data_IF_530628842202
#
_entry.id   IF_530628842202
#
_cell.length_a   1.000
_cell.length_b   1.000
_cell.length_c   1.000
_cell.angle_alpha   90.00
_cell.angle_beta   90.00
_cell.angle_gamma   90.00
#
_symmetry.space_group_name_H-M   'P 1'
#
loop_
_entity.id
_entity.type
_entity.pdbx_description
1 polymer ?
#
# COMPACT_ATOMS: atom_id res chain seq x y z
N UNK A 1 33.54 24.09 -35.41
CA UNK A 1 31.97 23.87 -35.90
C UNK A 1 31.35 22.87 -34.86
N UNK A 2 30.44 22.93 -34.09
CA UNK A 2 29.50 22.04 -33.37
C UNK A 2 28.34 21.53 -34.47
N UNK A 3 28.35 20.40 -34.70
CA UNK A 3 26.96 19.84 -35.07
C UNK A 3 25.67 20.08 -34.41
N UNK A 4 24.94 20.59 -34.87
CA UNK A 4 23.73 20.73 -34.73
C UNK A 4 22.54 19.70 -34.26
N UNK A 5 21.72 20.26 -33.55
CA UNK A 5 20.00 19.51 -33.83
C UNK A 5 20.04 17.65 -34.09
N UNK A 6 20.11 17.46 -32.46
CA UNK A 6 19.65 15.78 -32.66
C UNK A 6 17.91 16.69 -31.82
N UNK A 7 17.09 16.87 -32.86
CA UNK A 7 15.66 16.73 -32.61
C UNK A 7 15.03 15.28 -32.25
N UNK A 8 15.11 14.63 -31.30
CA UNK A 8 14.50 13.74 -30.16
C UNK A 8 13.58 13.59 -30.63
N UNK A 9 12.36 13.20 -31.69
CA UNK A 9 11.37 12.94 -32.19
C UNK A 9 10.47 11.99 -31.29
N UNK A 10 10.26 12.08 -30.11
CA UNK A 10 9.58 10.75 -29.78
C UNK A 10 7.77 11.51 -30.12
N UNK A 11 7.30 11.14 -30.87
CA UNK A 11 6.03 11.04 -31.63
C UNK A 11 5.62 9.76 -30.52
N UNK A 12 4.59 9.65 -29.96
CA UNK A 12 3.84 8.67 -29.27
C UNK A 12 2.62 9.57 -29.38
N UNK A 13 2.54 9.61 -30.56
CA UNK A 13 0.69 9.63 -31.37
C UNK A 13 0.67 8.55 -31.90
N UNK A 14 0.49 7.44 -31.35
CA UNK A 14 -0.27 6.07 -31.73
C UNK A 14 -1.44 5.99 -31.29
N UNK A 15 -2.78 6.57 -32.43
CA UNK A 15 -4.03 6.50 -32.31
C UNK A 15 -4.47 5.42 -31.93
N UNK A 16 -3.95 4.48 -32.16
CA UNK A 16 -4.71 3.06 -31.32
C UNK A 16 -4.78 2.67 -30.03
N UNK A 17 -4.41 3.43 -29.11
CA UNK A 17 -4.35 3.67 -28.02
C UNK A 17 -5.79 3.50 -27.27
N UNK A 18 -6.50 4.57 -27.87
CA UNK A 18 -7.77 4.82 -27.51
C UNK A 18 -8.99 3.81 -27.68
N UNK A 19 -8.75 2.54 -28.47
CA UNK A 19 -9.50 1.79 -29.01
C UNK A 19 -9.80 0.76 -27.69
N UNK A 20 -8.84 0.43 -27.40
CA UNK A 20 -8.78 -0.30 -25.79
C UNK A 20 -9.32 -0.39 -24.77
N UNK A 21 -9.76 1.19 -24.70
CA UNK A 21 -10.45 1.62 -23.01
C UNK A 21 -12.03 1.43 -23.85
N UNK A 22 -12.50 1.97 -25.11
CA UNK A 22 -14.01 2.62 -25.23
C UNK A 22 -14.26 1.11 -25.05
N UNK A 23 -13.88 -0.72 -25.46
CA UNK A 23 -14.86 -1.58 -25.14
C UNK A 23 -14.53 -2.29 -23.45
N UNK A 24 -13.61 -1.76 -23.00
CA UNK A 24 -14.11 -2.02 -21.23
C UNK A 24 -15.26 -1.29 -20.80
N UNK A 25 -15.81 0.02 -21.26
CA UNK A 25 -16.69 0.21 -20.81
C UNK A 25 -18.25 -0.30 -20.87
N UNK A 26 -18.58 -1.22 -21.86
CA UNK A 26 -19.22 -1.80 -21.87
C UNK A 26 -20.05 -3.05 -21.40
N UNK A 27 -18.96 -3.60 -20.55
CA UNK A 27 -19.50 -4.83 -19.64
C UNK A 27 -19.28 -5.22 -18.35
N UNK A 28 -19.27 -3.83 -17.56
CA UNK A 28 -19.59 -2.88 -16.37
C UNK A 28 -20.48 -2.88 -15.85
N UNK A 29 -21.64 -2.77 -16.50
CA UNK A 29 -22.93 -2.73 -16.17
C UNK A 29 -23.92 -3.77 -15.64
N UNK A 30 -23.44 -4.79 -15.25
CA UNK A 30 -24.54 -6.01 -15.51
C UNK A 30 -23.87 -6.96 -14.12
N UNK A 31 -22.75 -6.26 -13.61
CA UNK A 31 -22.13 -6.48 -12.38
C UNK A 31 -22.47 -5.99 -11.36
N UNK A 32 -23.42 -5.33 -10.75
CA UNK A 32 -23.99 -5.03 -10.02
C UNK A 32 -24.55 -6.44 -8.82
N UNK A 33 -23.57 -6.94 -8.93
CA UNK A 33 -24.02 -8.32 -7.74
C UNK A 33 -23.49 -7.14 -6.56
N UNK A 34 -25.12 -7.06 -5.63
CA UNK A 34 -24.81 -6.83 -4.15
C UNK A 34 -23.84 -7.92 -3.22
N UNK A 35 -22.69 -7.28 -3.53
CA UNK A 35 -21.31 -8.12 -2.88
C UNK A 35 -21.92 -7.59 -1.26
N UNK A 36 -22.29 -8.83 -0.39
CA UNK A 36 -23.03 -8.56 0.60
C UNK A 36 -21.59 -7.98 2.07
N UNK A 37 -22.43 -7.34 2.73
CA UNK A 37 -21.26 -6.27 3.77
C UNK A 37 -20.62 -7.32 4.71
N UNK A 38 -19.50 -7.41 4.15
CA UNK A 38 -18.44 -8.62 5.18
C UNK A 38 -18.33 -7.93 6.57
N UNK A 39 -19.08 -7.82 7.64
CA UNK A 39 -19.76 -7.35 8.94
C UNK A 39 -21.11 -7.00 9.77
N UNK A 40 -21.51 -8.37 9.34
CA UNK A 40 -22.23 -9.19 10.69
C UNK A 40 -22.21 -10.72 10.54
N UNK A 41 -20.84 -11.24 11.02
CA UNK A 41 -20.72 -12.36 11.49
C UNK A 41 -21.24 -12.10 13.45
N UNK A 42 -22.25 -11.81 13.57
CA UNK A 42 -22.47 -11.41 15.41
C UNK A 42 -22.65 -13.35 15.44
N UNK A 43 -21.84 -13.80 15.99
CA UNK A 43 -21.60 -15.43 16.43
C UNK A 43 -23.17 -15.39 17.49
N UNK A 44 -23.99 -15.69 17.20
CA UNK A 44 -25.29 -15.62 17.81
C UNK A 44 -24.90 -16.97 18.80
N UNK A 45 -24.57 -17.19 20.17
CA UNK A 45 -24.71 -17.92 21.17
C UNK A 45 -24.23 -19.24 21.22
N UNK A 46 -23.28 -20.09 19.64
CA UNK A 46 -22.99 -21.32 19.67
C UNK A 46 -21.90 -21.03 20.70
N UNK A 47 -21.56 -21.93 21.52
CA UNK A 47 -20.32 -22.36 22.39
C UNK A 47 -19.22 -21.63 21.49
N UNK A 48 -18.18 -21.35 21.29
CA UNK A 48 -17.16 -21.29 20.13
C UNK A 48 -16.27 -22.89 20.67
N UNK A 49 -16.36 -23.57 19.44
CA UNK A 49 -15.67 -24.87 19.98
C UNK A 49 -14.63 -25.35 20.30
N UNK A 50 -14.41 -25.93 21.70
CA UNK A 50 -13.75 -25.81 22.62
C UNK A 50 -12.59 -26.90 22.63
N UNK A 51 -12.65 -27.38 21.06
CA UNK A 51 -11.95 -28.35 20.71
C UNK A 51 -10.38 -27.41 20.02
N UNK A 52 -10.14 -26.83 20.63
CA UNK A 52 -8.54 -26.50 20.78
C UNK A 52 -7.67 -27.46 21.72
N UNK A 53 -6.67 -28.02 21.32
CA UNK A 53 -5.77 -28.97 21.67
C UNK A 53 -5.15 -28.82 22.83
N UNK A 54 -4.48 -28.96 23.41
CA UNK A 54 -3.48 -28.91 24.44
C UNK A 54 -2.06 -27.69 23.69
N UNK A 55 -2.13 -26.84 23.30
CA UNK A 55 -0.96 -26.16 22.24
C UNK A 55 0.21 -25.60 23.72
N UNK A 56 1.60 -25.88 23.06
CA UNK A 56 2.52 -25.69 24.19
C UNK A 56 2.07 -24.14 24.56
N UNK A 57 2.55 -23.61 25.45
CA UNK A 57 2.51 -22.34 26.34
C UNK A 57 3.98 -21.84 25.99
N UNK A 58 4.14 -20.79 25.24
CA UNK A 58 5.52 -20.25 25.38
C UNK A 58 5.48 -19.23 26.03
N UNK A 59 6.56 -18.92 27.07
CA UNK A 59 6.62 -17.81 28.17
C UNK A 59 7.68 -17.01 27.44
N UNK A 60 7.51 -15.36 27.01
CA UNK A 60 8.53 -14.91 26.72
C UNK A 60 8.55 -13.97 27.74
N UNK A 61 10.12 -13.81 27.94
CA UNK A 61 10.94 -12.93 28.83
C UNK A 61 10.77 -11.27 27.85
N UNK A 62 9.94 -10.00 28.47
CA UNK A 62 10.08 -8.97 27.63
C UNK A 62 11.09 -8.03 28.72
N UNK A 63 11.77 -7.28 28.23
CA UNK A 63 12.74 -6.67 28.90
C UNK A 63 11.77 -5.50 29.58
N UNK A 64 11.72 -5.25 30.68
CA UNK A 64 10.88 -4.50 31.66
C UNK A 64 10.05 -5.14 32.24
N UNK A 65 9.30 -6.28 32.24
CA UNK A 65 8.47 -7.07 32.91
C UNK A 65 8.77 -7.50 33.50
N UNK A 66 8.39 -7.60 35.21
CA UNK A 66 8.88 -8.59 35.84
C UNK A 66 8.49 -10.02 35.42
N UNK A 67 7.14 -10.26 34.86
CA UNK A 67 6.70 -11.42 34.73
C UNK A 67 6.85 -11.41 33.29
N UNK A 68 7.19 -12.72 32.69
CA UNK A 68 7.10 -13.16 31.52
C UNK A 68 5.51 -13.65 30.69
N UNK A 69 5.53 -12.56 29.61
CA UNK A 69 4.03 -13.10 29.03
C UNK A 69 3.99 -14.12 28.65
N UNK A 70 3.30 -14.88 28.99
CA UNK A 70 2.18 -16.35 28.48
C UNK A 70 2.07 -16.30 27.59
N UNK A 71 1.94 -16.78 26.40
CA UNK A 71 1.20 -16.78 24.59
C UNK A 71 1.09 -18.24 24.18
N UNK A 72 -0.03 -18.57 24.25
CA UNK A 72 -0.63 -19.75 23.44
C UNK A 72 -0.36 -19.86 22.08
N UNK A 73 0.16 -20.40 21.44
CA UNK A 73 0.38 -20.87 19.90
C UNK A 73 -0.56 -21.54 19.21
N UNK A 74 -1.33 -21.10 18.50
CA UNK A 74 -2.20 -22.07 17.92
C UNK A 74 -1.51 -22.70 16.55
N UNK A 75 -0.34 -22.64 16.35
CA UNK A 75 0.27 -22.89 15.27
C UNK A 75 1.61 -23.77 15.63
N UNK A 76 1.61 -25.20 15.17
CA UNK A 76 2.75 -25.97 15.16
C UNK A 76 3.28 -26.37 14.23
N UNK A 77 4.58 -26.09 14.15
CA UNK A 77 5.46 -26.98 12.65
C UNK A 77 5.55 -28.49 13.00
N UNK A 78 5.91 -28.76 11.95
CA UNK A 78 6.20 -30.08 11.86
C UNK A 78 7.45 -30.32 11.99
N UNK A 79 8.02 -31.04 12.83
CA UNK A 79 9.28 -31.38 13.16
C UNK A 79 10.46 -31.88 11.99
N UNK A 80 9.41 -32.96 11.05
CA UNK A 80 9.77 -33.34 10.27
C UNK A 80 9.61 -32.62 8.77
N UNK A 81 10.70 -32.19 8.58
CA UNK A 81 11.03 -31.26 6.51
C UNK A 81 11.07 -32.31 6.03
N UNK A 82 10.34 -32.63 4.86
CA UNK A 82 10.55 -33.32 4.05
C UNK A 82 11.44 -32.23 2.66
N UNK A 83 12.78 -32.99 2.73
CA UNK A 83 13.42 -32.03 1.53
C UNK A 83 13.57 -32.98 0.56
N UNK A 84 12.56 -32.44 -0.55
CA UNK A 84 12.51 -32.78 -2.29
C UNK A 84 13.58 -32.23 -2.84
N UNK A 85 14.21 -32.85 -3.82
CA UNK A 85 15.27 -31.97 -4.52
C UNK A 85 14.21 -31.37 -5.62
N UNK A 86 14.35 -30.11 -5.52
CA UNK A 86 14.06 -29.30 -6.73
C UNK A 86 14.27 -29.32 -7.73
N UNK A 87 14.04 -30.31 -9.11
CA UNK A 87 14.61 -30.07 -10.18
C UNK A 87 14.43 -29.12 -10.83
N UNK A 88 15.30 -27.90 -11.47
CA UNK A 88 15.50 -26.74 -11.70
C UNK A 88 14.60 -26.86 -12.65
N UNK A 89 13.54 -26.18 -12.72
CA UNK A 89 12.50 -26.41 -14.15
C UNK A 89 13.52 -25.18 -14.97
N UNK A 90 13.65 -25.50 -16.13
CA UNK A 90 14.69 -25.34 -17.01
C UNK A 90 13.44 -24.53 -17.74
N UNK A 91 12.71 -23.75 -17.41
CA UNK A 91 11.76 -22.53 -18.03
C UNK A 91 12.69 -21.36 -18.17
N UNK A 92 12.77 -21.18 -20.24
CA UNK A 92 13.55 -19.90 -20.36
C UNK A 92 13.44 -19.27 -19.72
N UNK A 93 13.78 -18.32 -18.96
CA UNK A 93 13.81 -16.69 -18.33
C UNK A 93 13.02 -15.84 -19.19
N UNK A 94 12.91 -16.35 -20.74
CA UNK A 94 12.66 -15.16 -21.59
C UNK A 94 10.84 -15.35 -20.95
N UNK A 95 10.32 -16.25 -20.86
CA UNK A 95 8.66 -16.84 -20.61
C UNK A 95 8.42 -16.43 -18.92
N UNK A 96 8.99 -15.33 -17.62
CA UNK A 96 8.81 -15.18 -16.71
C UNK A 96 7.95 -13.92 -17.00
N UNK A 97 6.85 -13.52 -16.55
CA UNK A 97 5.98 -12.29 -16.47
C UNK A 97 6.10 -11.20 -16.03
N UNK A 98 7.92 -10.77 -15.77
CA UNK A 98 8.67 -9.95 -15.03
C UNK A 98 9.66 -10.06 -15.63
N UNK A 99 10.15 -9.46 -16.61
CA UNK A 99 11.76 -9.27 -16.94
C UNK A 99 12.51 -8.23 -16.38
N UNK A 100 13.81 -8.17 -16.06
CA UNK A 100 14.19 -6.82 -15.84
C UNK A 100 14.45 -5.22 -16.83
N UNK A 101 14.32 -5.67 -18.02
CA UNK A 101 14.00 -4.34 -18.89
C UNK A 101 13.20 -4.18 -18.76
N UNK A 102 12.24 -4.73 -18.82
CA UNK A 102 10.45 -4.27 -18.57
C UNK A 102 10.60 -3.39 -17.43
N UNK A 103 10.55 -3.90 -16.39
CA UNK A 103 10.76 -3.65 -15.33
C UNK A 103 11.51 -1.93 -14.89
N UNK A 104 12.86 -1.65 -15.48
CA UNK A 104 13.60 -0.33 -16.00
C UNK A 104 13.19 0.45 -17.44
N UNK A 105 11.91 -0.04 -17.93
CA UNK A 105 11.19 0.47 -18.68
C UNK A 105 9.99 1.35 -18.03
N UNK A 106 9.44 0.60 -17.29
CA UNK A 106 8.05 0.83 -16.23
C UNK A 106 8.57 2.00 -15.23
N UNK A 107 10.17 1.71 -14.62
CA UNK A 107 10.35 2.62 -13.74
C UNK A 107 10.76 3.94 -14.49
N UNK A 108 11.71 3.88 -15.90
CA UNK A 108 11.69 5.17 -16.43
C UNK A 108 10.74 5.95 -16.99
N UNK A 109 9.13 5.31 -17.16
CA UNK A 109 7.83 5.76 -17.81
C UNK A 109 7.44 6.58 -16.26
N UNK A 110 7.64 5.91 -15.18
CA UNK A 110 6.79 6.44 -13.89
C UNK A 110 7.59 7.62 -13.63
N UNK A 111 9.18 7.64 -14.05
CA UNK A 111 9.97 9.22 -13.53
C UNK A 111 9.59 9.90 -14.62
N UNK A 112 9.53 10.20 -15.91
CA UNK A 112 8.96 10.76 -17.02
C UNK A 112 7.48 11.43 -16.35
N UNK A 113 6.53 10.33 -15.86
CA UNK A 113 4.92 11.36 -15.15
C UNK A 113 5.51 12.02 -14.14
N UNK A 114 5.92 11.58 -13.39
CA UNK A 114 6.83 11.99 -12.19
C UNK A 114 6.83 14.02 -12.48
N UNK A 115 8.18 14.13 -13.60
CA UNK A 115 8.78 15.05 -13.88
C UNK A 115 7.77 15.59 -14.35
N UNK A 116 6.58 15.35 -15.42
CA UNK A 116 5.49 15.88 -16.49
C UNK A 116 4.81 16.42 -14.87
N UNK A 117 4.42 16.17 -14.03
CA UNK A 117 3.52 16.43 -12.99
C UNK A 117 4.38 17.53 -12.29
N UNK A 118 5.39 17.18 -11.51
CA UNK A 118 6.21 18.38 -11.43
C UNK A 118 6.37 20.11 -12.09
N UNK A 119 6.25 19.91 -13.01
CA UNK A 119 6.66 20.97 -14.40
C UNK A 119 4.86 21.22 -14.35
N UNK A 120 3.74 20.62 -13.90
CA UNK A 120 2.85 20.76 -14.07
C UNK A 120 2.19 20.99 -15.59
N UNK A 121 2.65 20.29 -16.63
CA UNK A 121 2.28 20.15 -18.26
C UNK A 121 1.43 19.24 -18.18
N UNK A 122 1.00 18.25 -17.48
CA UNK A 122 -0.46 17.34 -18.07
C UNK A 122 -0.95 17.19 -16.66
N UNK A 123 -2.72 17.33 -16.07
CA UNK A 123 -3.26 17.32 -15.91
C UNK A 123 -4.19 15.68 -15.07
N UNK A 124 -4.04 14.81 -16.65
CA UNK A 124 -4.29 13.34 -16.46
C UNK A 124 -3.41 12.13 -16.46
N UNK A 125 -2.55 12.47 -15.40
CA UNK A 125 -1.96 11.32 -15.73
C UNK A 125 -2.63 10.62 -14.01
N UNK A 126 -2.73 9.46 -13.66
CA UNK A 126 -2.71 8.67 -12.21
C UNK A 126 -1.43 8.82 -11.78
N UNK A 127 -1.41 10.25 -11.07
CA UNK A 127 -0.63 9.75 -9.88
C UNK A 127 -0.12 8.94 -8.59
N UNK A 128 -1.10 8.52 -8.38
CA UNK A 128 -1.02 6.87 -7.16
C UNK A 128 -0.67 6.01 -7.20
N UNK A 129 0.16 5.88 -6.25
CA UNK A 129 1.60 5.06 -6.34
C UNK A 129 2.95 5.42 -7.05
N UNK A 130 2.91 6.90 -6.84
CA UNK A 130 3.96 7.20 -7.63
C UNK A 130 4.53 8.45 -6.18
N UNK A 131 3.54 8.28 -5.27
CA UNK A 131 4.19 9.64 -4.03
C UNK A 131 5.05 9.24 -3.49
N UNK A 132 5.67 8.28 -3.77
CA UNK A 132 7.26 8.09 -3.38
C UNK A 132 8.29 8.59 -3.92
N UNK A 133 7.87 8.33 -5.09
CA UNK A 133 8.76 8.95 -6.41
C UNK A 133 8.70 10.94 -6.07
N UNK A 134 7.73 11.43 -5.78
CA UNK A 134 7.55 12.79 -6.08
C UNK A 134 7.85 13.83 -4.77
N UNK A 135 7.56 12.59 -3.57
CA UNK A 135 8.28 13.37 -2.35
C UNK A 135 8.94 13.49 -1.35
N UNK A 136 10.09 13.88 -1.74
CA UNK A 136 11.13 13.68 -0.95
C UNK A 136 11.39 13.72 0.56
N UNK A 137 10.29 14.92 0.91
CA UNK A 137 9.84 15.12 2.25
C UNK A 137 9.07 13.83 2.94
N UNK A 138 8.44 13.06 2.16
CA UNK A 138 7.73 11.65 2.86
C UNK A 138 8.67 10.70 3.41
N UNK A 139 9.82 10.76 2.38
CA UNK A 139 10.70 9.86 2.80
C UNK A 139 11.59 10.03 3.79
N UNK A 140 12.04 11.61 4.23
CA UNK A 140 12.88 12.35 5.51
C UNK A 140 11.63 11.86 6.05
N UNK A 141 10.66 12.57 6.28
CA UNK A 141 9.43 12.23 7.74
C UNK A 141 9.26 10.80 7.93
N UNK A 142 9.64 9.66 7.20
CA UNK A 142 9.68 8.62 6.98
C UNK A 142 10.83 7.87 8.02
N UNK A 143 11.66 8.17 7.56
CA UNK A 143 13.05 8.38 8.07
C UNK A 143 12.84 8.42 9.72
N UNK A 144 12.82 10.25 10.14
CA UNK A 144 12.89 10.34 10.99
C UNK A 144 12.03 10.13 12.11
N UNK A 145 10.63 9.16 12.01
CA UNK A 145 9.71 8.50 12.82
C UNK A 145 10.31 7.59 12.78
N UNK A 146 10.95 6.63 12.06
CA UNK A 146 11.65 5.30 12.49
C UNK A 146 13.01 5.70 13.82
N UNK A 147 13.96 6.94 13.08
CA UNK A 147 15.15 7.13 13.66
C UNK A 147 14.79 7.82 15.27
N UNK A 148 13.75 8.28 15.25
CA UNK A 148 12.83 8.64 16.85
C UNK A 148 12.75 7.41 17.47
N UNK A 149 11.85 6.05 17.17
CA UNK A 149 11.07 5.09 18.01
C UNK A 149 12.97 4.20 17.83
N UNK A 150 13.80 4.45 17.20
CA UNK A 150 14.70 3.38 17.46
C UNK A 150 15.92 4.01 18.37
N UNK A 151 16.03 5.32 18.56
CA UNK A 151 16.79 5.97 19.30
C UNK A 151 16.30 5.77 21.14
N UNK A 152 14.53 6.11 20.75
CA UNK A 152 13.83 5.53 22.34
C UNK A 152 14.02 4.17 23.10
N UNK A 153 14.41 3.26 21.97
CA UNK A 153 14.54 1.72 22.17
C UNK A 153 15.88 1.63 22.42
N UNK A 154 16.91 2.64 22.27
CA UNK A 154 18.06 2.42 22.92
C UNK A 154 18.20 2.92 23.49
N UNK A 155 17.53 4.31 24.10
CA UNK A 155 17.88 4.96 25.34
C UNK A 155 17.14 3.56 26.60
N UNK A 156 16.04 3.28 26.21
CA UNK A 156 15.42 1.80 26.99
C UNK A 156 15.86 1.03 27.41
N UNK A 157 17.01 0.15 26.48
CA UNK A 157 18.38 -0.31 26.48
C UNK A 157 19.22 -0.15 27.59
N UNK A 158 19.77 0.83 27.27
CA UNK A 158 20.48 1.09 28.38
C UNK A 158 20.15 1.24 29.59
N UNK A 159 18.67 1.95 29.73
CA UNK A 159 18.59 2.07 31.22
C UNK A 159 17.81 0.65 32.07
N UNK A 160 17.43 0.01 31.04
CA UNK A 160 16.77 -1.64 31.13
C UNK A 160 15.42 -1.36 31.83
N UNK A 161 14.70 -0.03 31.24
CA UNK A 161 13.32 0.04 31.89
C UNK A 161 12.75 0.16 30.44
N UNK A 162 11.79 -0.96 30.26
CA UNK A 162 10.47 -0.58 29.04
C UNK A 162 9.30 0.28 29.48
N UNK A 163 9.24 0.87 27.95
CA UNK A 163 7.68 1.94 28.36
C UNK A 163 7.08 2.15 27.50
N UNK A 164 6.20 1.58 27.14
CA UNK A 164 5.23 1.36 25.94
C UNK A 164 4.52 2.41 25.63
N UNK A 165 4.81 3.59 26.16
CA UNK A 165 3.90 5.21 26.05
C UNK A 165 5.04 5.90 25.56
N UNK A 166 6.01 5.51 26.07
CA UNK A 166 7.34 6.52 25.69
C UNK A 166 7.46 6.41 24.13
N UNK A 167 7.47 5.05 23.62
CA UNK A 167 7.89 4.87 22.01
C UNK A 167 6.53 5.05 21.55
N UNK A 168 5.85 5.02 21.69
CA UNK A 168 4.18 5.66 21.32
C UNK A 168 3.87 7.41 21.23
N UNK A 169 4.65 7.97 21.97
CA UNK A 169 5.00 8.91 22.29
C UNK A 169 6.02 9.98 21.32
N UNK A 170 7.20 9.34 20.53
CA UNK A 170 7.94 9.47 20.37
C UNK A 170 7.66 9.84 18.87
N UNK A 171 6.76 8.45 18.54
CA UNK A 171 6.22 7.97 17.10
C UNK A 171 5.21 9.22 16.42
N UNK A 172 4.28 9.33 17.74
CA UNK A 172 3.45 10.25 17.80
C UNK A 172 3.87 11.76 17.40
N UNK A 173 4.67 12.55 17.92
CA UNK A 173 5.01 13.70 17.95
C UNK A 173 6.08 13.61 16.70
N UNK A 174 6.68 12.47 16.05
CA UNK A 174 7.37 13.19 14.31
C UNK A 174 6.05 12.69 13.55
N UNK A 175 5.22 12.25 14.26
CA UNK A 175 3.96 11.69 12.65
C UNK A 175 3.23 12.61 12.85
N UNK A 176 2.71 13.69 13.82
CA UNK A 176 1.95 14.34 14.17
C UNK A 176 1.40 15.41 12.82
N UNK A 177 2.75 16.05 12.18
CA UNK A 177 2.38 16.77 10.57
C UNK A 177 1.71 16.03 9.89
N UNK A 178 2.37 14.41 9.97
CA UNK A 178 1.54 13.74 8.54
C UNK A 178 0.18 13.73 8.68
N UNK A 179 -0.28 13.26 10.32
CA UNK A 179 -1.54 12.69 10.39
C UNK A 179 -2.47 14.16 9.98
N UNK A 180 -1.77 15.11 10.67
CA UNK A 180 -2.88 16.66 10.30
C UNK A 180 -2.69 16.61 9.02
N UNK A 181 -2.00 16.35 8.02
CA UNK A 181 -1.79 16.14 6.94
C UNK A 181 -3.16 15.58 5.78
N UNK A 182 -2.91 14.03 6.45
CA UNK A 182 -4.16 13.17 6.01
C UNK A 182 -5.37 13.78 6.41
N UNK A 183 -5.80 14.06 8.06
CA UNK A 183 -6.97 14.71 8.11
C UNK A 183 -7.21 15.58 7.04
N UNK A 184 -7.05 16.71 6.81
CA UNK A 184 -7.12 17.85 5.97
C UNK A 184 -7.27 17.16 4.31
N UNK A 185 -7.09 16.78 3.82
CA UNK A 185 -7.09 15.57 2.86
C UNK A 185 -8.12 14.61 2.38
N UNK A 186 -8.25 14.28 3.47
CA UNK A 186 -9.71 13.51 4.01
C UNK A 186 -10.61 14.17 4.02
N UNK A 187 -10.51 15.37 4.46
CA UNK A 187 -12.16 16.44 4.14
C UNK A 187 -12.22 16.65 2.83
N UNK A 188 -10.93 17.19 2.28
CA UNK A 188 -11.10 17.67 0.69
C UNK A 188 -11.93 16.19 0.04
N UNK A 189 -10.69 15.08 -0.30
CA UNK A 189 -11.48 14.30 -0.59
C UNK A 189 -13.47 13.84 -0.38
N UNK A 190 -14.03 14.17 0.75
CA UNK A 190 -15.37 14.01 1.47
C UNK A 190 -15.91 15.04 0.27
N UNK A 191 -15.68 16.25 0.64
CA UNK A 191 -15.95 16.91 0.02
C UNK A 191 -16.20 16.82 -1.77
N UNK A 192 -14.87 16.75 -2.24
CA UNK A 192 -14.67 16.04 -3.81
C UNK A 192 -15.57 15.49 -4.39
N UNK A 193 -16.02 13.71 -3.48
CA UNK A 193 -16.97 12.82 -3.50
C UNK A 193 -18.51 13.27 -3.34
N UNK A 194 -18.64 14.02 -2.60
CA UNK A 194 -20.12 14.82 -2.58
C UNK A 194 -20.58 15.68 -3.59
N UNK A 195 -19.34 16.30 -4.21
CA UNK A 195 -19.47 17.06 -5.49
C UNK A 195 -19.67 16.12 -6.56
N UNK A 196 -19.10 15.36 -7.07
CA UNK A 196 -19.17 14.55 -7.75
C UNK A 196 -20.37 13.56 -7.88
N UNK A 197 -20.93 13.10 -6.79
CA UNK A 197 -21.88 12.42 -6.45
C UNK A 197 -23.36 13.14 -6.47
N UNK A 198 -23.42 14.64 -5.89
CA UNK A 198 -24.34 15.32 -6.97
C UNK A 198 -24.48 15.76 -8.14
N UNK A 199 -23.33 15.75 -8.65
CA UNK A 199 -23.24 15.88 -10.56
C UNK A 199 -23.89 14.87 -10.91
N UNK A 200 -23.55 13.69 -10.93
CA UNK A 200 -24.16 12.48 -11.16
C UNK A 200 -25.80 12.24 -10.97
N UNK A 201 -25.82 12.79 -9.86
CA UNK A 201 -27.44 12.93 -9.56
C UNK A 201 -28.33 13.64 -10.55
N UNK A 202 -27.73 14.89 -10.65
CA UNK A 202 -28.51 15.83 -11.98
C UNK A 202 -28.70 15.21 -12.91
N UNK A 203 -27.31 14.91 -13.35
CA UNK A 203 -27.62 14.03 -14.86
C UNK A 203 -28.28 12.94 -15.05
N UNK A 204 -28.27 12.03 -14.08
CA UNK A 204 -29.19 11.13 -14.28
C UNK A 204 -30.78 11.37 -14.18
N UNK A 205 -31.33 12.30 -13.83
CA UNK A 205 -32.39 13.25 -13.47
C UNK A 205 -32.52 13.87 -15.10
N UNK A 206 -31.98 13.91 -15.68
CA UNK A 206 -32.17 14.60 -17.17
C UNK A 206 -32.00 13.70 -18.12
N UNK A 207 -31.97 12.71 -17.83
CA UNK A 207 -31.67 11.44 -18.43
C UNK A 207 -33.33 10.78 -18.40
N UNK A 208 -33.81 11.03 -17.64
CA UNK A 208 -35.24 10.13 -17.28
C UNK A 208 -36.52 10.63 -17.95
N UNK A 209 -36.21 12.06 -18.58
CA UNK A 209 -37.58 12.35 -19.55
C UNK A 209 -37.52 12.36 -20.58
#
# INVERSE_FOLDING_TARGET
MPPSDDKAKYCYEDPDTWSYLADRKLKNADLLIKIPRRSSIKQNGAPRRVSISRGVEIQINLPGKGDPITRRRSIEFSETNSIEEYKSCEDPFDNIWFNKDEYDDIRSSNRKIVKCVERGTDKNFCVRGLESMMDDVQQVRRRNSIDAVLTEQEAQRDSGVYDEEKLSESYRRTSMASQAQAAGRAETDTADIQLYLQSALMLLRRMSV
#
